data_IF_953079332725
#
_entry.id   IF_953079332725
#
_cell.length_a   1.000
_cell.length_b   1.000
_cell.length_c   1.000
_cell.angle_alpha   90.00
_cell.angle_beta   90.00
_cell.angle_gamma   90.00
#
_symmetry.space_group_name_H-M   'P 1'
#
loop_
_entity.id
_entity.type
_entity.pdbx_description
1 polymer ?
#
# COMPACT_ATOMS: atom_id res chain seq x y z
N UNK A 1 0.96 16.04 -3.52
CA UNK A 1 -0.62 15.38 -3.59
C UNK A 1 -0.53 14.94 -2.47
N UNK A 2 -2.26 15.40 -1.85
CA UNK A 2 -2.55 14.96 -0.62
C UNK A 2 -2.85 13.46 -0.79
N UNK A 3 -2.96 12.75 0.44
CA UNK A 3 -3.19 11.20 0.15
C UNK A 3 -4.33 11.43 0.19
N UNK A 4 -5.56 11.61 0.94
CA UNK A 4 -7.19 11.68 0.52
C UNK A 4 -7.57 12.17 -0.96
N UNK A 5 -6.65 13.18 -1.80
CA UNK A 5 -7.30 13.08 -3.08
C UNK A 5 -7.44 11.80 -4.15
N UNK A 6 -5.86 11.21 -3.67
CA UNK A 6 -5.42 9.53 -4.13
C UNK A 6 -6.61 9.07 -3.90
N UNK A 7 -7.28 8.66 -2.26
CA UNK A 7 -8.38 7.36 -2.02
C UNK A 7 -9.63 8.11 -2.48
N UNK A 8 -9.72 9.46 -2.77
CA UNK A 8 -11.55 10.29 -3.52
C UNK A 8 -10.70 9.26 -5.35
N UNK A 9 -10.15 9.38 -5.70
CA UNK A 9 -9.63 8.85 -6.85
C UNK A 9 -10.16 7.49 -7.51
N UNK A 10 -9.86 6.80 -5.66
CA UNK A 10 -9.91 4.91 -5.91
C UNK A 10 -10.91 4.74 -5.46
N UNK A 11 -11.67 5.32 -4.24
CA UNK A 11 -12.76 5.01 -4.14
C UNK A 11 -13.94 4.46 -4.45
N UNK A 12 -14.16 4.77 -6.05
CA UNK A 12 -15.39 4.01 -6.82
C UNK A 12 -15.12 2.45 -7.02
N UNK A 13 -14.20 1.86 -6.59
CA UNK A 13 -13.73 0.00 -7.44
C UNK A 13 -13.09 -0.08 -6.26
N UNK A 14 -13.15 -1.16 -5.45
CA UNK A 14 -12.15 -2.32 -5.25
C UNK A 14 -10.95 -2.18 -5.51
N UNK A 15 -9.66 -2.50 -5.60
CA UNK A 15 -8.57 -2.21 -5.87
C UNK A 15 -8.04 -3.98 -5.56
N UNK A 16 -8.59 -4.61 -4.58
CA UNK A 16 -7.91 -5.91 -4.06
C UNK A 16 -6.04 -5.97 -4.23
N UNK A 17 -5.63 -5.13 -3.24
CA UNK A 17 -4.68 -5.03 -2.80
C UNK A 17 -4.43 -6.23 -2.21
N UNK A 18 -2.83 -6.85 -2.30
CA UNK A 18 -3.02 -7.77 -1.45
C UNK A 18 -1.42 -8.26 -0.96
N UNK A 19 -0.84 -7.90 0.41
CA UNK A 19 0.51 -8.16 1.25
C UNK A 19 0.60 -9.52 1.93
N UNK A 20 1.26 -10.57 1.47
CA UNK A 20 2.04 -12.06 2.00
C UNK A 20 3.12 -11.78 1.78
N UNK A 21 4.00 -13.07 2.95
CA UNK A 21 5.20 -13.33 2.81
C UNK A 21 4.96 -14.05 1.54
N UNK A 22 6.17 -13.93 0.58
CA UNK A 22 6.32 -14.72 -0.52
C UNK A 22 7.29 -15.72 -0.53
N UNK A 23 6.53 -17.37 -0.16
CA UNK A 23 7.38 -18.35 0.81
C UNK A 23 8.84 -18.53 -0.44
N UNK A 24 9.98 -18.56 0.59
CA UNK A 24 11.04 -19.15 -0.31
C UNK A 24 10.93 -20.10 -0.28
N UNK A 25 11.47 -20.64 -2.09
CA UNK A 25 11.62 -21.81 -2.41
C UNK A 25 12.78 -21.75 -2.98
N UNK A 26 13.60 -21.20 -2.13
CA UNK A 26 15.17 -21.31 -3.15
C UNK A 26 16.43 -21.58 -1.81
N UNK A 27 16.05 -20.72 -0.74
CA UNK A 27 16.95 -20.73 0.60
C UNK A 27 17.47 -19.13 0.35
N UNK A 28 16.75 -18.04 0.15
CA UNK A 28 16.68 -16.91 -0.33
C UNK A 28 16.33 -15.86 1.15
N UNK A 29 16.61 -14.67 1.07
CA UNK A 29 15.85 -13.34 1.63
C UNK A 29 14.23 -14.06 1.99
N UNK A 30 13.25 -13.47 3.12
CA UNK A 30 12.11 -12.98 3.04
C UNK A 30 11.78 -12.02 2.21
N UNK A 31 10.87 -12.46 1.17
CA UNK A 31 10.23 -11.13 0.77
C UNK A 31 8.85 -10.66 0.74
N UNK A 32 8.24 -9.79 0.54
CA UNK A 32 6.82 -9.04 0.59
C UNK A 32 6.59 -9.58 -0.55
N UNK A 33 5.01 -10.47 -0.68
CA UNK A 33 4.62 -10.00 -2.21
C UNK A 33 3.31 -9.00 -1.86
N UNK A 34 3.94 -8.47 -3.10
CA UNK A 34 2.87 -6.98 -3.43
C UNK A 34 2.11 -7.36 -4.84
N UNK A 35 0.58 -8.13 -4.35
CA UNK A 35 -0.29 -8.34 -6.09
C UNK A 35 -1.22 -7.48 -5.83
N UNK A 36 -1.68 -7.48 -7.21
CA UNK A 36 -2.86 -6.91 -7.46
C UNK A 36 -3.06 -6.73 -8.29
N UNK A 37 -4.87 -5.85 -8.54
CA UNK A 37 -4.96 -5.27 -9.98
C UNK A 37 -3.76 -4.30 -10.44
N UNK A 38 -3.62 -3.63 -11.84
CA UNK A 38 -3.14 -3.03 -12.13
C UNK A 38 -3.57 -1.29 -11.54
N UNK A 39 -4.85 -1.20 -10.88
CA UNK A 39 -5.33 -0.48 -10.40
C UNK A 39 -5.23 -0.23 -8.85
N UNK A 40 -4.52 -1.00 -8.31
CA UNK A 40 -4.02 -1.38 -6.86
C UNK A 40 -2.77 -1.10 -6.90
N UNK A 41 -2.06 -1.73 -7.97
CA UNK A 41 -0.38 -0.80 -8.19
C UNK A 41 -0.26 0.27 -8.30
N UNK A 42 -0.99 1.01 -9.11
CA UNK A 42 -1.39 2.21 -8.75
C UNK A 42 -1.39 3.26 -7.80
N UNK A 43 -2.61 2.98 -7.12
CA UNK A 43 -2.65 3.43 -5.76
C UNK A 43 -1.66 3.31 -5.21
N UNK A 44 -1.19 1.79 -4.94
CA UNK A 44 0.28 2.02 -3.97
C UNK A 44 1.46 3.04 -4.41
N UNK A 45 1.71 2.88 -5.61
CA UNK A 45 2.71 3.96 -6.39
C UNK A 45 2.89 5.27 -6.24
N UNK A 46 1.18 5.86 -6.09
CA UNK A 46 0.84 7.50 -5.90
C UNK A 46 0.83 7.10 -4.51
N UNK A 47 0.56 6.49 -3.56
CA UNK A 47 0.28 7.05 -1.88
C UNK A 47 2.18 7.06 -1.71
N UNK A 48 3.02 6.38 -2.24
CA UNK A 48 4.52 6.04 -2.11
C UNK A 48 4.91 7.42 -2.17
N UNK A 49 4.52 7.78 -3.69
CA UNK A 49 5.20 9.10 -4.24
C UNK A 49 4.54 10.34 -3.69
N UNK A 50 3.55 10.10 -2.89
CA UNK A 50 2.93 11.39 -2.13
C UNK A 50 3.56 11.47 -0.45
N UNK A 51 4.34 10.55 0.29
CA UNK A 51 4.82 10.46 0.71
C UNK A 51 6.36 10.74 0.71
N UNK A 52 6.48 10.29 -0.21
CA UNK A 52 8.03 11.16 -0.64
C UNK A 52 8.00 12.60 -0.86
N UNK A 53 7.24 12.98 -1.74
CA UNK A 53 7.14 14.46 -2.09
C UNK A 53 6.65 15.22 -1.00
N UNK A 54 5.89 15.17 -0.42
CA UNK A 54 5.61 16.02 0.86
C UNK A 54 5.35 15.33 2.52
N UNK A 55 6.34 16.14 3.00
CA UNK A 55 6.56 16.11 4.66
C UNK A 55 5.60 15.50 5.19
N UNK A 56 4.51 16.28 4.90
CA UNK A 56 3.04 16.38 6.34
C UNK A 56 1.88 14.85 5.67
N UNK A 57 3.23 14.09 5.09
CA UNK A 57 1.90 12.75 4.18
C UNK A 57 3.06 11.95 5.13
N UNK A 58 4.05 12.39 5.81
CA UNK A 58 5.28 11.12 6.34
C UNK A 58 4.21 9.96 7.90
N UNK A 59 4.86 9.04 8.19
CA UNK A 59 4.14 7.91 8.83
C UNK A 59 2.92 7.71 8.53
N UNK A 60 2.66 7.54 7.05
CA UNK A 60 1.47 7.62 6.32
C UNK A 60 1.05 5.67 6.75
N UNK A 61 0.36 5.04 7.01
CA UNK A 61 -0.31 3.57 7.25
C UNK A 61 -2.07 3.36 7.21
N UNK A 62 -1.92 1.96 6.35
CA UNK A 62 -2.88 1.70 6.20
C UNK A 62 -3.52 0.55 5.75
N UNK A 63 -4.39 -0.52 6.31
CA UNK A 63 -4.49 -2.12 6.16
C UNK A 63 -5.59 -2.59 6.45
N UNK A 64 -5.21 -3.77 5.79
CA UNK A 64 -6.57 -4.83 5.59
C UNK A 64 -8.04 -5.00 7.05
N UNK A 65 -7.52 -4.28 8.11
CA UNK A 65 -8.05 -4.29 9.59
C UNK A 65 -8.50 -3.01 10.15
N UNK A 66 -7.75 -1.61 8.95
CA UNK A 66 -7.95 -0.52 9.41
C UNK A 66 -8.60 0.25 8.43
N UNK A 67 -7.97 1.49 8.77
CA UNK A 67 -8.11 2.84 7.50
C UNK A 67 -8.04 2.16 6.19
N UNK A 68 -8.56 2.30 4.99
CA UNK A 68 -8.36 1.83 3.91
C UNK A 68 -8.54 0.44 3.62
N UNK A 69 -8.80 0.20 4.66
CA UNK A 69 -9.44 -1.70 4.50
C UNK A 69 -9.71 -2.08 3.29
N UNK A 70 -11.05 -1.03 2.71
CA UNK A 70 -11.75 -1.25 1.35
C UNK A 70 -10.52 -1.89 0.23
N UNK A 71 -9.58 -0.86 0.18
CA UNK A 71 -8.80 -1.10 -0.89
C UNK A 71 -8.24 -2.62 -1.17
N UNK A 72 -8.12 -3.35 0.00
CA UNK A 72 -7.30 -5.00 0.21
C UNK A 72 -8.41 -6.05 -0.36
N UNK A 73 -7.44 -6.79 -0.24
CA UNK A 73 -8.00 -8.04 -0.41
C UNK A 73 -8.46 -8.73 0.34
N UNK A 74 -9.58 -9.58 0.85
CA UNK A 74 -9.87 -10.51 2.10
C UNK A 74 -8.47 -11.41 2.23
N UNK A 75 -7.86 -11.64 2.03
CA UNK A 75 -6.81 -12.70 2.22
C UNK A 75 -5.57 -11.63 2.42
N UNK A 76 -5.53 -10.24 2.27
CA UNK A 76 -4.24 -9.92 2.98
C UNK A 76 -3.66 -9.91 4.41
N UNK A 77 -2.50 -10.11 4.46
CA UNK A 77 -2.48 -10.43 6.13
C UNK A 77 -1.56 -9.17 6.53
N UNK A 78 -0.70 -8.28 5.77
CA UNK A 78 -0.17 -7.53 6.16
C UNK A 78 -0.68 -5.81 5.42
N UNK A 79 -1.07 -4.71 6.13
CA UNK A 79 -1.10 -3.24 5.78
C UNK A 79 0.53 -2.68 5.17
N UNK A 80 0.40 -1.26 4.88
CA UNK A 80 1.44 -0.74 4.36
C UNK A 80 1.69 0.34 5.35
N UNK A 81 3.00 0.45 6.02
CA UNK A 81 3.46 1.60 6.60
C UNK A 81 4.46 2.12 5.58
N UNK A 82 4.53 3.55 5.55
CA UNK A 82 5.43 4.74 4.59
C UNK A 82 6.14 5.73 5.42
N UNK A 83 6.94 5.59 5.59
CA UNK A 83 7.99 6.88 6.57
C UNK A 83 9.08 7.32 5.86
N UNK A 84 9.27 8.74 5.52
CA UNK A 84 10.76 9.26 4.56
C UNK A 84 11.33 9.81 5.69
N UNK A 85 12.36 9.61 5.64
CA UNK A 85 13.47 9.40 6.29
C UNK A 85 13.86 10.80 5.76
N UNK A 86 14.25 11.85 6.94
CA UNK A 86 15.16 12.97 6.59
C UNK A 86 16.74 12.68 6.19
N UNK A 87 16.72 13.57 5.31
CA UNK A 87 17.96 13.69 4.28
C UNK A 87 19.32 15.00 5.24
#
# INVERSE_FOLDING_TARGET
>A
MQTDEIFKRYSGQKSNLSLAVLPDTDGGDTKILIQGSARALHLLAELILAVADEKANDGFGIGPKSAGSFHFSATSEFGVYIHRLDE
#
